data_IF_938030187238
#
_entry.id   IF_938030187238
#
_cell.length_a   1.000
_cell.length_b   1.000
_cell.length_c   1.000
_cell.angle_alpha   90.00
_cell.angle_beta   90.00
_cell.angle_gamma   90.00
#
_symmetry.space_group_name_H-M   'P 1'
#
loop_
_entity.id
_entity.type
_entity.pdbx_description
1 polymer ?
#
# COMPACT_ATOMS: atom_id res chain seq x y z
N UNK A 1 -20.05 12.02 -31.74
CA UNK A 1 -20.26 11.69 -30.65
C UNK A 1 -19.13 10.49 -30.40
N UNK A 2 -18.20 11.70 -29.15
CA UNK A 2 -17.16 10.66 -28.45
C UNK A 2 -17.28 10.58 -27.40
N UNK A 3 -17.34 8.94 -27.11
CA UNK A 3 -17.70 8.21 -25.66
C UNK A 3 -16.54 9.02 -24.57
N UNK A 4 -16.77 9.10 -23.44
CA UNK A 4 -15.76 9.14 -22.50
C UNK A 4 -16.16 7.90 -21.58
N UNK A 5 -15.23 6.41 -21.90
CA UNK A 5 -15.41 5.34 -21.04
C UNK A 5 -14.32 4.81 -20.23
N UNK A 6 -13.02 5.21 -20.54
CA UNK A 6 -11.67 5.35 -19.73
C UNK A 6 -11.39 5.89 -18.36
N UNK A 7 -12.36 6.83 -17.75
CA UNK A 7 -11.60 7.34 -16.65
C UNK A 7 -12.49 6.56 -15.59
N UNK A 8 -13.71 5.94 -15.36
CA UNK A 8 -14.51 5.32 -14.47
C UNK A 8 -13.67 3.72 -14.35
N UNK A 9 -12.80 3.69 -15.41
CA UNK A 9 -12.45 1.95 -14.84
C UNK A 9 -10.97 1.69 -13.84
N UNK A 10 -10.02 2.88 -14.26
CA UNK A 10 -9.28 2.93 -13.47
C UNK A 10 -8.69 3.15 -11.86
N UNK A 11 -10.11 4.32 -12.02
CA UNK A 11 -10.09 4.67 -10.17
C UNK A 11 -10.90 2.99 -9.22
N UNK A 12 -11.68 2.17 -10.26
CA UNK A 12 -12.05 1.20 -9.79
C UNK A 12 -11.33 0.35 -9.65
N UNK A 13 -10.43 -0.44 -10.58
CA UNK A 13 -8.99 -0.95 -9.76
C UNK A 13 -8.00 -0.55 -8.58
N UNK A 14 -7.91 0.17 -8.76
CA UNK A 14 -6.96 1.10 -7.17
C UNK A 14 -7.62 1.18 -6.30
N UNK A 15 -8.98 1.17 -6.10
CA UNK A 15 -9.41 1.52 -5.17
C UNK A 15 -10.00 -0.37 -4.33
N UNK A 16 -9.83 -1.35 -5.50
CA UNK A 16 -9.87 -2.20 -5.18
C UNK A 16 -8.50 -3.30 -4.28
N UNK A 17 -7.71 -2.50 -4.89
CA UNK A 17 -6.18 -3.19 -5.01
C UNK A 17 -6.16 -2.45 -3.30
N UNK A 18 -6.38 -0.73 -3.08
CA UNK A 18 -6.21 -0.84 -1.87
C UNK A 18 -7.59 -1.31 -0.63
N UNK A 19 -8.85 -1.64 -0.87
CA UNK A 19 -9.23 -2.31 0.01
C UNK A 19 -8.70 -3.33 0.41
N UNK A 20 -7.91 -4.96 -1.01
CA UNK A 20 -7.23 -5.93 -0.31
C UNK A 20 -6.35 -5.48 0.13
N UNK A 21 -5.40 -4.51 0.21
CA UNK A 21 -4.35 -4.07 0.95
C UNK A 21 -5.08 -4.11 2.41
N UNK A 22 -5.81 -2.96 2.87
CA UNK A 22 -6.34 -2.95 4.29
C UNK A 22 -6.61 -4.13 4.76
N UNK A 23 -7.52 -4.89 3.66
CA UNK A 23 -7.90 -6.75 4.66
C UNK A 23 -6.31 -7.65 4.58
N UNK A 24 -5.54 -7.53 3.92
CA UNK A 24 -4.33 -8.56 4.30
C UNK A 24 -3.82 -7.87 5.29
N UNK A 25 -3.54 -6.43 5.63
CA UNK A 25 -3.11 -6.14 6.66
C UNK A 25 -3.73 -6.55 8.08
N UNK A 26 -4.97 -6.31 7.80
CA UNK A 26 -5.92 -6.36 8.91
C UNK A 26 -5.96 -7.85 9.41
N UNK A 27 -5.89 -8.89 8.28
CA UNK A 27 -5.92 -10.40 8.65
C UNK A 27 -4.57 -10.45 8.74
N UNK A 28 -3.60 -10.34 8.77
CA UNK A 28 -2.26 -10.45 9.38
C UNK A 28 -1.77 -10.16 10.90
N UNK A 29 -2.80 -8.82 11.20
CA UNK A 29 -2.60 -8.36 12.65
C UNK A 29 -3.40 -8.73 13.70
N UNK A 30 -4.68 -9.66 12.61
CA UNK A 30 -5.39 -10.61 13.69
C UNK A 30 -4.99 -11.85 13.88
N UNK A 31 -4.36 -12.35 13.23
CA UNK A 31 -3.32 -13.74 13.62
C UNK A 31 -2.36 -13.81 14.08
N UNK A 32 -1.66 -12.27 14.03
CA UNK A 32 -0.22 -12.79 15.02
C UNK A 32 0.78 -12.73 14.11
N UNK A 33 0.62 -12.96 12.55
CA UNK A 33 1.36 -12.71 11.99
C UNK A 33 2.91 -11.44 10.87
N UNK A 34 3.74 -11.47 11.07
CA UNK A 34 4.34 -10.55 10.11
C UNK A 34 4.05 -10.69 8.70
N UNK A 35 3.81 -9.20 8.20
CA UNK A 35 3.30 -9.37 6.56
C UNK A 35 4.59 -9.95 5.75
N UNK A 36 5.53 -9.71 6.47
CA UNK A 36 6.55 -10.03 5.38
C UNK A 36 7.09 -11.87 5.68
N UNK A 37 5.91 -12.51 6.05
CA UNK A 37 5.70 -14.05 5.72
C UNK A 37 4.82 -14.33 5.36
N UNK A 38 4.72 -15.44 4.04
CA UNK A 38 3.09 -16.24 3.92
C UNK A 38 2.05 -16.38 5.08
N UNK A 39 1.16 -16.51 4.45
CA UNK A 39 0.73 -15.95 2.80
C UNK A 39 0.56 -15.14 2.74
N UNK A 40 0.87 -13.76 3.70
CA UNK A 40 0.67 -12.38 3.25
C UNK A 40 1.71 -11.30 2.36
N UNK A 41 2.70 -11.90 2.54
CA UNK A 41 3.77 -11.34 1.78
C UNK A 41 3.39 -11.95 0.32
N UNK A 42 3.07 -12.79 -0.22
CA UNK A 42 3.02 -13.32 -1.56
C UNK A 42 1.46 -12.54 -1.89
N UNK A 43 0.30 -12.64 -1.25
CA UNK A 43 -0.61 -11.64 -1.59
C UNK A 43 -0.36 -10.56 -1.78
N UNK A 44 -0.21 -9.80 -1.01
CA UNK A 44 1.32 -8.12 -1.24
C UNK A 44 1.72 -8.00 -2.70
N UNK A 45 2.55 -8.96 -3.18
CA UNK A 45 3.58 -9.08 -3.89
C UNK A 45 2.47 -8.92 -4.78
N UNK A 46 1.37 -9.77 -5.14
CA UNK A 46 0.52 -9.91 -6.65
C UNK A 46 -0.38 -8.68 -6.73
N UNK A 47 -0.52 -8.29 -5.73
CA UNK A 47 -1.07 -6.35 -6.03
C UNK A 47 -0.08 -5.57 -5.99
N UNK A 48 1.18 -5.78 -5.37
CA UNK A 48 2.21 -5.01 -6.47
C UNK A 48 2.58 -4.88 -7.85
N UNK A 49 2.52 -6.06 -8.25
CA UNK A 49 2.53 -6.57 -9.59
C UNK A 49 1.46 -5.67 -10.70
N UNK A 50 0.09 -6.30 -9.92
CA UNK A 50 -1.26 -5.78 -10.40
C UNK A 50 -0.98 -4.35 -10.58
N UNK A 51 -0.63 -3.58 -9.94
CA UNK A 51 -0.87 -1.90 -9.22
C UNK A 51 0.43 -1.60 -10.71
N UNK A 52 1.63 -2.02 -10.52
CA UNK A 52 2.74 -2.05 -11.49
C UNK A 52 2.26 -1.91 -13.01
N UNK A 53 1.78 -3.06 -13.35
CA UNK A 53 1.13 -3.71 -14.58
C UNK A 53 0.16 -2.19 -14.77
N UNK A 54 -0.75 -1.89 -14.27
CA UNK A 54 -1.70 -0.94 -14.41
C UNK A 54 -0.99 0.78 -14.07
N UNK A 55 0.65 0.80 -13.81
CA UNK A 55 1.12 1.91 -13.93
C UNK A 55 0.76 2.89 -13.03
N UNK A 56 0.08 2.39 -12.01
CA UNK A 56 0.10 2.85 -10.59
C UNK A 56 0.77 3.11 -9.49
N UNK A 57 2.27 2.73 -9.73
CA UNK A 57 3.43 2.52 -8.46
C UNK A 57 4.21 3.69 -8.78
N UNK A 58 3.93 4.47 -10.39
CA UNK A 58 4.96 5.26 -10.76
C UNK A 58 4.64 6.77 -10.16
N UNK A 59 5.87 7.67 -10.17
CA UNK A 59 6.06 8.81 -9.49
C UNK A 59 5.05 9.71 -10.70
N UNK A 60 3.78 10.63 -9.75
CA UNK A 60 3.03 11.57 -10.48
C UNK A 60 2.18 10.68 -10.70
N UNK A 61 1.93 9.48 -10.79
CA UNK A 61 1.05 8.74 -11.15
C UNK A 61 -0.71 9.32 -10.19
N UNK A 62 -1.97 8.88 -10.91
CA UNK A 62 -3.09 9.11 -10.64
C UNK A 62 -4.35 8.04 -11.08
N UNK A 63 -4.22 7.30 -10.06
CA UNK A 63 -4.45 7.02 -9.09
C UNK A 63 -3.10 6.61 -8.39
N UNK A 64 -2.34 7.59 -7.26
CA UNK A 64 -1.01 7.48 -6.65
C UNK A 64 -1.45 6.03 -5.91
N UNK A 65 -0.64 4.70 -6.21
CA UNK A 65 -0.24 4.02 -5.54
C UNK A 65 1.26 3.63 -5.71
N UNK A 66 2.24 4.47 -5.39
CA UNK A 66 3.43 4.79 -4.82
C UNK A 66 3.54 3.91 -3.43
N UNK A 67 4.56 3.65 -2.75
CA UNK A 67 4.59 3.56 -1.61
C UNK A 67 4.30 4.85 -0.85
N UNK A 68 3.94 5.79 -0.65
CA UNK A 68 4.31 6.79 -0.43
C UNK A 68 2.63 7.16 -0.34
N UNK A 69 1.82 7.10 -1.22
CA UNK A 69 0.50 7.40 -1.56
C UNK A 69 -0.06 6.07 -1.29
N UNK A 70 -0.36 5.02 -0.88
CA UNK A 70 -0.75 3.93 -0.05
C UNK A 70 -0.57 4.14 1.12
N UNK A 71 0.34 4.54 1.94
CA UNK A 71 0.63 4.55 3.58
C UNK A 71 -0.08 5.75 3.38
N UNK A 72 -0.11 7.45 2.85
CA UNK A 72 -1.21 8.12 2.67
C UNK A 72 -2.85 7.72 2.79
N UNK A 73 -3.00 7.38 2.03
CA UNK A 73 -4.44 6.52 1.87
C UNK A 73 -4.85 5.54 3.03
N UNK A 74 -4.09 4.84 3.39
CA UNK A 74 -4.18 3.77 4.28
C UNK A 74 -4.31 4.82 5.87
N UNK A 75 -3.09 5.40 6.49
CA UNK A 75 -3.47 6.23 7.09
C UNK A 75 -4.33 7.24 7.57
N UNK A 76 -4.71 7.74 6.60
CA UNK A 76 -6.01 8.34 6.10
C UNK A 76 -7.03 7.46 6.67
N UNK A 77 -7.18 6.33 6.12
CA UNK A 77 -8.66 5.69 5.98
C UNK A 77 -8.51 5.05 8.09
N UNK A 78 -7.64 4.70 8.40
CA UNK A 78 -7.60 4.36 9.85
C UNK A 78 -7.18 5.58 10.66
N UNK A 79 -7.30 7.05 10.41
CA UNK A 79 -7.35 8.01 11.14
C UNK A 79 -6.08 7.89 12.08
N UNK A 80 -5.16 7.44 11.83
CA UNK A 80 -4.04 7.68 12.31
C UNK A 80 -3.11 9.14 12.28
N UNK A 81 -3.79 9.57 11.19
CA UNK A 81 -3.16 11.51 11.35
C UNK A 81 -3.68 11.79 12.62
N UNK A 82 -4.88 11.75 13.01
CA UNK A 82 -6.00 12.80 13.85
C UNK A 82 -5.82 11.60 15.03
N UNK A 83 -4.88 10.44 15.55
CA UNK A 83 -4.98 9.76 16.29
C UNK A 83 -3.37 10.45 16.91
N UNK A 84 -2.47 10.66 16.38
CA UNK A 84 -0.65 11.61 16.89
C UNK A 84 -1.78 12.63 17.22
N UNK A 85 -2.27 13.66 16.77
CA UNK A 85 -2.68 14.81 16.77
C UNK A 85 -3.55 14.90 18.08
N UNK A 86 -4.67 13.96 18.49
CA UNK A 86 -5.24 14.08 19.62
C UNK A 86 -4.03 13.11 20.84
N UNK A 87 -3.23 12.23 20.63
CA UNK A 87 -2.02 12.08 21.57
C UNK A 87 -1.15 13.10 21.93
N UNK A 88 -0.48 13.93 21.11
CA UNK A 88 0.07 15.10 21.27
C UNK A 88 -0.34 15.85 22.15
N UNK A 89 -1.95 16.48 21.80
CA UNK A 89 -2.50 17.68 22.51
C UNK A 89 -3.02 16.88 24.06
N UNK A 90 -3.27 15.78 23.99
CA UNK A 90 -3.55 15.01 25.71
C UNK A 90 -2.89 14.42 25.97
N UNK A 91 -1.26 14.49 25.40
CA UNK A 91 0.14 14.32 26.40
C UNK A 91 0.19 13.11 26.64
N UNK A 92 -0.96 11.77 26.39
CA UNK A 92 -1.54 10.85 26.63
C UNK A 92 -0.81 9.58 25.10
N UNK A 93 -0.77 8.37 25.69
CA UNK A 93 -0.26 7.04 24.67
C UNK A 93 -1.09 6.82 23.66
N UNK A 94 -0.44 6.61 22.35
CA UNK A 94 -1.09 5.98 21.44
C UNK A 94 -1.87 4.62 21.59
N UNK A 95 -2.94 4.24 21.28
CA UNK A 95 -3.78 2.55 21.69
C UNK A 95 -2.67 1.87 20.84
N UNK A 96 -2.80 0.96 21.63
CA UNK A 96 -1.69 -0.48 20.96
C UNK A 96 -2.57 -0.71 19.59
N UNK A 97 -3.93 -0.61 18.91
CA UNK A 97 -4.18 -0.48 17.86
C UNK A 97 -3.65 0.72 16.88
N UNK A 98 -3.33 1.38 17.48
CA UNK A 98 -3.15 2.87 16.44
C UNK A 98 -1.54 2.44 16.14
N UNK A 99 -0.43 2.35 17.22
CA UNK A 99 0.66 1.33 17.11
C UNK A 99 0.79 0.34 16.07
N UNK A 100 -0.10 -0.80 16.64
CA UNK A 100 0.24 -1.98 15.37
C UNK A 100 -0.50 -1.59 14.10
N UNK A 101 -1.01 -0.14 13.20
CA UNK A 101 -0.91 0.13 12.27
C UNK A 101 0.05 1.11 11.65
N UNK A 102 0.44 1.70 12.50
CA UNK A 102 1.96 2.29 11.90
C UNK A 102 3.07 0.66 12.25
N UNK A 103 2.95 0.16 12.72
CA UNK A 103 4.29 -1.00 12.08
C UNK A 103 3.59 -1.51 11.08
N UNK A 104 2.57 -1.91 11.00
CA UNK A 104 1.97 -2.62 9.59
C UNK A 104 2.49 -1.45 8.20
N UNK A 105 1.95 -0.83 7.93
CA UNK A 105 2.86 0.29 7.30
C UNK A 105 4.20 0.64 7.02
N UNK A 106 4.54 0.37 7.98
CA UNK A 106 6.17 0.40 7.90
C UNK A 106 6.10 -0.89 6.97
N UNK A 107 5.97 -1.71 7.74
CA UNK A 107 6.78 -3.12 6.94
C UNK A 107 5.96 -3.30 5.55
N UNK A 108 4.39 -2.21 5.08
CA UNK A 108 4.46 -2.42 3.18
C UNK A 108 4.99 -1.70 2.79
N UNK A 109 5.47 -0.17 3.35
CA UNK A 109 6.68 1.14 3.03
C UNK A 109 7.78 0.40 2.35
N UNK A 110 8.31 -0.57 3.67
CA UNK A 110 9.43 -1.45 2.89
C UNK A 110 9.46 -2.20 1.92
N UNK A 111 8.19 -2.77 2.06
CA UNK A 111 8.14 -4.39 1.10
C UNK A 111 8.44 -3.58 -0.25
N UNK A 112 7.13 -2.89 -0.66
CA UNK A 112 6.80 -1.52 -1.69
C UNK A 112 8.08 -0.74 -2.43
N UNK A 113 8.54 -0.63 -1.66
CA UNK A 113 9.73 0.51 -1.91
C UNK A 113 11.15 -1.08 -2.74
N UNK A 114 11.24 -1.58 -2.08
CA UNK A 114 12.22 -2.60 -2.07
C UNK A 114 11.49 -3.37 -3.39
N UNK A 115 10.37 -4.17 -3.71
CA UNK A 115 9.74 -4.37 -4.72
C UNK A 115 9.69 -3.45 -5.99
N UNK A 116 9.46 -2.24 -5.71
CA UNK A 116 9.33 -1.26 -6.30
C UNK A 116 10.49 -0.75 -7.50
N UNK A 117 11.73 -1.33 -6.62
CA UNK A 117 13.42 -1.00 -6.98
C UNK A 117 13.46 -1.90 -7.67
N UNK A 118 13.72 -3.41 -7.32
CA UNK A 118 13.97 -4.06 -7.95
C UNK A 118 12.69 -4.71 -8.92
N UNK A 119 12.15 -3.82 -9.76
CA UNK A 119 11.40 -4.25 -10.74
C UNK A 119 11.76 -3.02 -11.77
N UNK A 120 12.23 -1.93 -10.98
CA UNK A 120 13.07 -1.00 -11.97
C UNK A 120 14.31 -1.48 -12.90
N UNK A 121 14.98 -2.48 -11.80
CA UNK A 121 15.79 -2.70 -12.59
C UNK A 121 15.98 -4.55 -13.17
N UNK A 122 14.86 -4.76 -13.35
CA UNK A 122 14.53 -6.01 -13.54
C UNK A 122 15.01 -6.25 -15.49
N UNK A 123 15.06 -5.03 -15.94
CA UNK A 123 15.79 -5.13 -17.53
C UNK A 123 17.58 -5.08 -17.27
N UNK A 124 18.31 -4.77 -16.26
CA UNK A 124 19.41 -5.02 -16.35
C UNK A 124 20.03 -6.49 -16.38
N UNK A 125 18.86 -7.21 -15.21
CA UNK A 125 19.58 -9.05 -15.31
C UNK A 125 18.48 -9.90 -16.30
N UNK A 126 17.74 -9.12 -17.16
CA UNK A 126 16.77 -9.88 -17.83
C UNK A 126 17.84 -9.39 -19.24
N UNK A 127 17.97 -8.54 -19.85
CA UNK A 127 18.86 -7.58 -21.22
C UNK A 127 20.28 -9.06 -20.83
N UNK A 128 20.10 -10.29 -20.94
CA UNK A 128 20.86 -11.08 -21.86
C UNK A 128 21.03 -10.53 -23.32
N UNK A 129 22.21 -10.30 -23.99
CA UNK A 129 22.39 -10.27 -25.58
C UNK A 129 22.69 -11.38 -25.54
#
# INVERSE_FOLDING_TARGET
>A
MSTPVSASTGSSLAVEILGELDRIITEAESSGKPLEVDPSRSRLFELFVTAQGAGYTQEGSDPDLTADGICRSLAEQWGLKSAALESTANQSRLSAEHLSRMRSLWSVMRMWMEWTYAWSRWDEFHKKG
#
